data_IF_847363522789
#
_entry.id   IF_847363522789
#
_cell.length_a   1.000
_cell.length_b   1.000
_cell.length_c   1.000
_cell.angle_alpha   90.00
_cell.angle_beta   90.00
_cell.angle_gamma   90.00
#
_symmetry.space_group_name_H-M   'P 1'
#
loop_
_entity.id
_entity.type
_entity.pdbx_description
1 polymer ?
#
# COMPACT_ATOMS: atom_id res chain seq x y z
N UNK A 1 -18.41 -7.46 -15.08
CA UNK A 1 -17.34 -6.53 -14.27
C UNK A 1 -17.24 -7.10 -13.25
N UNK A 2 -17.05 -8.46 -12.47
CA UNK A 2 -17.19 -8.55 -11.24
C UNK A 2 -15.73 -8.99 -10.78
N UNK A 3 -14.56 -9.00 -11.54
CA UNK A 3 -13.49 -9.19 -11.50
C UNK A 3 -12.11 -7.83 -11.31
N UNK A 4 -13.15 -6.27 -11.36
CA UNK A 4 -12.56 -4.99 -11.29
C UNK A 4 -11.87 -4.84 -9.89
N UNK A 5 -10.79 -4.36 -9.93
CA UNK A 5 -10.55 -4.02 -8.44
C UNK A 5 -10.48 -2.16 -8.81
N UNK A 6 -10.59 -1.68 -7.26
CA UNK A 6 -11.11 -0.23 -7.26
C UNK A 6 -9.66 0.07 -6.45
N UNK A 7 -8.54 0.72 -6.71
CA UNK A 7 -7.70 1.18 -6.00
C UNK A 7 -7.71 2.74 -5.15
N UNK A 8 -7.09 2.84 -4.28
CA UNK A 8 -7.26 3.64 -3.58
C UNK A 8 -6.00 4.34 -3.17
N UNK A 9 -5.30 5.49 -3.24
CA UNK A 9 -4.36 5.96 -2.77
C UNK A 9 -4.51 6.60 -1.58
N UNK A 10 -3.33 6.28 -0.68
CA UNK A 10 -3.37 6.36 0.84
C UNK A 10 -2.06 7.16 1.38
N UNK A 11 -2.77 8.19 1.86
CA UNK A 11 -1.23 9.15 2.25
C UNK A 11 -0.12 9.10 3.76
N UNK A 12 0.54 9.13 3.94
CA UNK A 12 1.10 8.16 5.49
C UNK A 12 0.63 9.40 6.55
N UNK A 13 -0.48 10.74 6.28
CA UNK A 13 -0.58 11.02 7.61
C UNK A 13 -1.88 10.17 7.95
N UNK A 14 -2.67 9.47 7.08
CA UNK A 14 -3.72 8.80 7.17
C UNK A 14 -3.22 7.60 8.78
N UNK A 15 -1.90 6.89 8.27
CA UNK A 15 -1.71 6.07 9.12
C UNK A 15 -1.62 6.57 10.59
N UNK A 16 -0.94 7.74 10.98
CA UNK A 16 -1.39 8.32 12.11
C UNK A 16 -3.01 8.61 13.11
N UNK A 17 -4.02 7.78 12.03
CA UNK A 17 -5.31 7.83 12.82
C UNK A 17 -5.73 6.65 12.78
N UNK A 18 -5.76 6.70 14.35
CA UNK A 18 -6.37 5.45 15.03
C UNK A 18 -7.86 4.65 13.73
N UNK A 19 -8.61 5.49 13.42
CA UNK A 19 -9.74 4.88 13.18
C UNK A 19 -9.73 4.68 11.38
N UNK A 20 -8.35 5.06 10.95
CA UNK A 20 -8.58 4.66 9.12
C UNK A 20 -8.93 3.11 9.33
N UNK A 21 -8.68 2.10 10.04
CA UNK A 21 -8.99 0.39 9.95
C UNK A 21 -10.36 0.72 9.87
N UNK A 22 -11.28 1.29 11.06
CA UNK A 22 -12.55 1.19 11.04
C UNK A 22 -13.11 1.89 10.15
N UNK A 23 -12.60 3.16 9.32
CA UNK A 23 -13.14 4.20 8.12
C UNK A 23 -13.18 3.19 6.81
N UNK A 24 -12.22 1.68 7.09
CA UNK A 24 -11.97 1.17 5.67
C UNK A 24 -13.25 0.20 5.95
N UNK A 25 -13.35 -0.32 7.27
CA UNK A 25 -14.22 -1.25 7.26
C UNK A 25 -15.80 -0.97 6.96
N UNK A 26 -16.85 0.28 7.61
CA UNK A 26 -17.55 1.23 6.97
C UNK A 26 -17.89 1.82 6.01
N UNK A 27 -16.63 1.86 5.05
CA UNK A 27 -16.85 2.06 3.50
C UNK A 27 -17.13 1.01 2.69
N UNK A 28 -16.63 -0.47 3.05
CA UNK A 28 -16.31 -1.68 2.90
C UNK A 28 -18.42 -2.16 2.79
N UNK A 29 -18.72 -1.85 4.16
CA UNK A 29 -19.57 -1.87 4.22
C UNK A 29 -20.92 -1.10 3.46
N UNK A 30 -20.71 0.09 3.50
CA UNK A 30 -21.81 0.87 3.00
C UNK A 30 -21.72 0.61 1.58
N UNK A 31 -20.92 0.30 1.07
CA UNK A 31 -20.73 -0.17 -0.04
C UNK A 31 -21.14 -1.30 -1.30
N UNK A 32 -21.16 -2.07 -0.44
CA UNK A 32 -21.33 -3.57 -0.60
C UNK A 32 -20.01 -4.18 -1.63
N UNK A 33 -18.87 -3.26 -1.17
CA UNK A 33 -17.47 -3.62 -2.49
C UNK A 33 -16.81 -5.07 -1.57
N UNK A 34 -16.79 -6.22 -2.44
CA UNK A 34 -15.81 -7.20 -1.87
C UNK A 34 -14.66 -6.68 -1.89
N UNK A 35 -14.11 -7.02 0.17
CA UNK A 35 -12.58 -6.03 0.28
C UNK A 35 -11.35 -6.77 -0.74
N UNK A 36 -11.58 -7.68 -1.25
CA UNK A 36 -10.73 -8.71 -1.75
C UNK A 36 -10.70 -8.07 -3.36
N UNK A 37 -11.73 -6.42 -3.66
CA UNK A 37 -11.75 -5.98 -4.80
C UNK A 37 -11.15 -4.43 -4.32
N UNK A 38 -11.16 -4.18 -3.10
CA UNK A 38 -10.01 -2.97 -2.52
C UNK A 38 -8.62 -2.89 -2.58
N UNK A 39 -8.39 -2.27 -3.62
CA UNK A 39 -6.45 -2.40 -3.66
C UNK A 39 -6.09 -0.27 -2.68
N UNK A 40 -5.58 -1.10 -1.84
CA UNK A 40 -5.02 0.23 -1.02
C UNK A 40 -3.69 0.30 -1.63
N UNK A 41 -3.14 1.82 -1.90
CA UNK A 41 -2.04 1.77 -2.66
C UNK A 41 -1.25 3.03 -1.39
N UNK A 42 0.30 2.37 -1.30
CA UNK A 42 1.24 3.19 -0.24
C UNK A 42 2.47 3.64 -0.56
N UNK A 43 2.65 4.77 -0.65
CA UNK A 43 4.19 5.06 -1.04
C UNK A 43 5.25 4.15 -0.16
N UNK A 44 6.53 4.31 -0.76
CA UNK A 44 7.32 3.79 -0.21
C UNK A 44 7.59 4.68 1.26
N UNK A 45 7.41 6.35 0.99
CA UNK A 45 7.45 6.88 2.66
C UNK A 45 6.78 6.25 3.70
N UNK A 46 5.63 6.30 3.31
CA UNK A 46 4.48 5.13 4.10
C UNK A 46 5.40 3.86 5.39
N UNK A 47 5.84 3.16 5.03
CA UNK A 47 6.99 2.27 5.27
C UNK A 47 8.09 2.67 5.70
N UNK A 48 8.67 3.51 4.92
CA UNK A 48 9.85 4.46 6.17
C UNK A 48 9.43 4.84 7.24
N UNK A 49 8.48 5.63 7.71
CA UNK A 49 8.00 5.95 8.42
C UNK A 49 8.49 4.42 9.74
N UNK A 50 8.41 3.56 9.52
CA UNK A 50 8.80 2.47 10.15
C UNK A 50 8.63 1.49 11.19
N UNK A 51 6.92 2.19 11.58
CA UNK A 51 6.55 1.76 12.97
C UNK A 51 6.03 0.82 12.85
N UNK A 52 6.27 0.43 14.36
CA UNK A 52 5.29 -1.48 14.84
C UNK A 52 3.96 -0.62 14.59
N UNK A 53 3.36 0.54 14.65
CA UNK A 53 1.80 0.94 14.51
C UNK A 53 1.67 0.69 13.05
N UNK A 54 2.32 1.29 12.38
CA UNK A 54 2.17 1.72 10.87
C UNK A 54 1.95 -0.31 9.99
N UNK A 55 2.86 -1.07 10.60
CA UNK A 55 3.06 -2.61 9.69
C UNK A 55 1.96 -3.01 10.57
N UNK A 56 1.40 -2.86 12.01
CA UNK A 56 0.04 -3.85 12.54
C UNK A 56 -0.89 -3.12 11.54
N UNK A 57 -1.09 -1.89 11.71
CA UNK A 57 -2.33 -1.24 10.41
C UNK A 57 -2.48 -1.97 9.30
N UNK A 58 -1.25 -2.08 8.77
CA UNK A 58 -1.01 -2.84 6.89
C UNK A 58 -1.57 -4.66 7.13
N UNK A 59 -0.88 -4.99 8.21
CA UNK A 59 -1.45 -5.92 8.64
C UNK A 59 -3.05 -6.61 8.76
N UNK A 60 -3.44 -5.45 9.61
CA UNK A 60 -5.11 -5.95 9.78
C UNK A 60 -5.93 -5.57 8.82
N UNK A 61 -5.55 -4.53 8.49
CA UNK A 61 -6.11 -4.14 6.39
C UNK A 61 -6.09 -5.37 6.12
N UNK A 62 -4.82 -5.73 5.49
CA UNK A 62 -4.84 -7.19 5.02
C UNK A 62 -5.56 -8.46 5.73
N UNK A 63 -5.67 -8.48 6.50
CA UNK A 63 -6.20 -9.68 7.23
C UNK A 63 -7.82 -9.83 6.97
N UNK A 64 -8.52 -8.42 6.51
CA UNK A 64 -9.89 -8.20 6.18
C UNK A 64 -10.05 -8.46 4.66
N UNK A 65 -9.13 -9.18 3.82
CA UNK A 65 -8.95 -9.60 2.29
C UNK A 65 -9.11 -8.51 1.93
N UNK A 66 -8.52 -7.25 2.07
CA UNK A 66 -7.89 -6.33 1.22
C UNK A 66 -6.44 -6.20 0.84
N UNK A 67 -6.29 -5.97 -0.49
CA UNK A 67 -4.86 -5.75 -1.26
C UNK A 67 -4.49 -4.54 -0.79
N UNK A 68 -3.17 -4.68 -0.76
CA UNK A 68 -2.30 -3.74 -0.64
C UNK A 68 -1.01 -3.87 -1.39
N UNK A 69 -0.77 -2.46 -2.17
CA UNK A 69 -0.07 -2.40 -3.21
C UNK A 69 0.83 -1.46 -2.45
N UNK A 70 2.05 -1.64 -3.04
CA UNK A 70 3.27 -0.04 -3.13
C UNK A 70 3.03 0.40 -4.48
N UNK A 71 2.81 2.26 -4.23
CA UNK A 71 3.73 2.88 -5.24
C UNK A 71 4.76 3.49 -5.10
N UNK A 72 5.37 4.09 -6.38
CA UNK A 72 6.58 5.12 -6.24
C UNK A 72 7.32 4.20 -5.76
N UNK A 73 7.73 2.81 -5.89
CA UNK A 73 9.02 2.15 -5.86
C UNK A 73 10.28 2.38 -6.42
N UNK A 74 11.17 2.88 -5.53
CA UNK A 74 12.56 3.90 -6.36
C UNK A 74 12.70 4.30 -6.99
N UNK A 75 12.27 5.76 -5.78
CA UNK A 75 11.98 7.02 -5.95
C UNK A 75 13.72 7.25 -5.11
N UNK A 76 14.07 6.77 -4.16
CA UNK A 76 15.34 7.34 -3.66
C UNK A 76 15.69 6.85 -2.23
N UNK A 77 14.49 5.83 -1.81
CA UNK A 77 14.71 5.01 -0.69
C UNK A 77 15.21 3.84 -0.17
N UNK A 78 15.50 3.59 -1.12
CA UNK A 78 15.32 1.68 -1.62
C UNK A 78 16.41 1.15 -0.29
N UNK A 79 15.68 0.30 0.27
CA UNK A 79 16.15 -0.70 0.60
C UNK A 79 15.52 -2.13 0.59
N UNK A 80 15.61 -3.09 -0.02
CA UNK A 80 14.72 -4.47 -0.48
C UNK A 80 14.48 -5.14 1.14
N UNK A 81 15.30 -4.83 1.93
CA UNK A 81 14.78 -5.31 3.28
C UNK A 81 13.40 -4.73 3.83
N UNK A 82 12.56 -3.79 3.03
CA UNK A 82 11.51 -3.43 3.79
C UNK A 82 10.30 -4.34 2.93
N UNK A 83 10.32 -4.87 2.09
CA UNK A 83 9.66 -5.43 1.01
C UNK A 83 9.41 -7.08 2.08
N UNK A 84 10.38 -7.15 2.57
CA UNK A 84 10.68 -8.93 3.65
C UNK A 84 9.61 -8.36 4.68
N UNK A 85 9.75 -7.09 5.44
CA UNK A 85 8.74 -7.14 6.30
C UNK A 85 6.95 -7.39 6.11
N UNK A 86 6.64 -6.92 5.39
CA UNK A 86 4.93 -7.09 4.89
C UNK A 86 4.92 -8.04 3.56
N UNK A 87 3.92 -8.68 3.28
CA UNK A 87 3.81 -9.50 2.10
C UNK A 87 2.71 -8.41 0.92
N UNK A 88 3.11 -7.35 -0.26
CA UNK A 88 2.38 -6.69 -0.45
C UNK A 88 1.88 -7.42 -1.65
N UNK A 89 0.68 -7.40 -1.69
CA UNK A 89 0.21 -8.18 -3.29
C UNK A 89 0.66 -7.67 -4.62
N UNK A 90 0.85 -6.30 -4.53
CA UNK A 90 1.61 -5.36 -5.81
C UNK A 90 2.41 -4.19 -5.54
N UNK A 91 3.31 -4.49 -5.96
CA UNK A 91 4.77 -3.50 -6.80
C UNK A 91 4.62 -2.56 -7.46
N UNK A 92 4.49 -1.24 -7.66
CA UNK A 92 4.60 -0.46 -8.70
C UNK A 92 5.74 0.53 -8.50
N UNK A 93 6.45 -0.07 -9.82
CA UNK A 93 7.55 0.37 -10.12
C UNK A 93 7.56 2.12 -10.71
N UNK A 94 8.04 2.97 -10.20
CA UNK A 94 8.55 3.72 -10.47
C UNK A 94 8.70 4.45 -11.95
N UNK A 95 8.53 4.81 -12.37
CA UNK A 95 9.46 5.51 -13.93
C UNK A 95 10.83 5.52 -14.00
N UNK A 96 11.52 6.58 -12.70
CA UNK A 96 12.56 7.27 -12.93
C UNK A 96 13.15 5.98 -12.29
N UNK A 97 12.83 4.99 -11.68
CA UNK A 97 13.75 3.54 -11.44
C UNK A 97 14.12 2.81 -12.99
N UNK A 98 13.41 3.17 -13.45
CA UNK A 98 13.45 2.70 -15.29
C UNK A 98 14.63 3.54 -15.77
N UNK A 99 14.15 4.59 -15.77
CA UNK A 99 14.73 5.13 -16.60
C UNK A 99 16.30 5.95 -15.77
N UNK A 100 16.60 5.54 -14.37
CA UNK A 100 18.41 5.58 -13.77
C UNK A 100 18.49 4.62 -14.23
N UNK A 101 18.25 3.13 -14.48
CA UNK A 101 18.81 1.97 -14.70
C UNK A 101 19.78 1.70 -16.12
N UNK A 102 18.89 2.83 -17.12
CA UNK A 102 19.13 3.05 -18.36
C UNK A 102 20.18 3.66 -18.40
N UNK A 103 21.00 4.87 -17.72
CA UNK A 103 21.60 5.42 -17.97
C UNK A 103 23.15 4.35 -17.12
N UNK A 104 22.99 3.53 -17.50
CA UNK A 104 24.46 2.68 -17.72
C UNK A 104 25.52 3.46 -18.54
N UNK A 105 25.97 4.34 -18.17
CA UNK A 105 27.40 5.10 -19.69
C UNK A 105 28.81 5.03 -18.74
#
# INVERSE_FOLDING_TARGET
PGSIKVAVNLCPAQFRNARLLSTIVEALDISGLPPSRLELEITETVLLANSQATLSMLQHIHMLGVHIAMDDFGTGYSSLSYLRSFPFDKIKIDQSFITDAGDID
#
